data_IF_101374250904
#
_entry.id   IF_101374250904
#
_cell.length_a   1.000
_cell.length_b   1.000
_cell.length_c   1.000
_cell.angle_alpha   90.00
_cell.angle_beta   90.00
_cell.angle_gamma   90.00
#
_symmetry.space_group_name_H-M   'P 1'
#
loop_
_entity.id
_entity.type
_entity.pdbx_description
1 polymer ?
#
# COMPACT_ATOMS: atom_id res chain seq x y z
N UNK A 1 -4.75 21.00 -1.95
CA UNK A 1 -4.08 19.88 -2.50
C UNK A 1 -2.71 21.30 -2.99
N UNK A 2 -3.49 22.22 -3.90
CA UNK A 2 -3.03 23.28 -4.61
C UNK A 2 -1.93 24.59 -3.87
N UNK A 3 -2.95 24.31 -2.61
CA UNK A 3 -2.52 25.34 -1.59
C UNK A 3 -1.66 25.18 -0.89
N UNK A 4 -1.05 23.98 -0.34
CA UNK A 4 -0.05 23.32 -0.33
C UNK A 4 1.21 23.32 -0.87
N UNK A 5 0.81 23.08 -2.14
CA UNK A 5 1.91 23.03 -3.07
C UNK A 5 2.69 24.35 -3.23
N UNK A 6 2.04 25.51 -3.44
CA UNK A 6 2.07 26.72 -3.37
C UNK A 6 3.17 26.88 -1.97
N UNK A 7 2.90 26.78 -1.15
CA UNK A 7 3.98 26.92 -0.26
C UNK A 7 5.30 26.49 -0.40
N UNK A 8 5.62 25.31 -0.56
CA UNK A 8 6.93 24.40 -1.17
C UNK A 8 7.53 24.83 -2.29
N UNK A 9 6.97 25.96 -3.26
CA UNK A 9 7.40 25.80 -4.66
C UNK A 9 8.75 26.83 -4.67
N UNK A 10 9.01 27.67 -3.80
CA UNK A 10 10.00 28.38 -3.27
C UNK A 10 11.53 27.07 -2.58
N UNK A 11 11.28 26.30 -2.28
CA UNK A 11 11.97 25.18 -1.53
C UNK A 11 12.18 23.55 -2.47
N UNK A 12 11.34 23.51 -3.07
CA UNK A 12 10.95 22.43 -4.21
C UNK A 12 10.73 23.21 -5.52
N UNK A 13 11.89 22.67 -6.66
CA UNK A 13 12.17 22.66 -7.96
C UNK A 13 11.02 21.86 -8.62
N UNK A 14 10.51 22.04 -9.28
CA UNK A 14 9.37 20.50 -10.01
C UNK A 14 10.11 20.22 -10.66
N UNK A 15 10.59 18.63 -10.44
CA UNK A 15 11.06 17.70 -11.44
C UNK A 15 11.44 17.69 -13.10
N UNK A 16 12.54 18.08 -13.81
CA UNK A 16 12.68 18.27 -15.05
C UNK A 16 11.98 16.93 -15.39
N UNK A 17 11.84 17.25 -16.37
CA UNK A 17 11.60 16.21 -18.34
C UNK A 17 12.37 14.97 -17.57
N UNK A 18 12.02 13.59 -16.93
CA UNK A 18 13.40 12.60 -16.96
C UNK A 18 13.94 12.34 -17.99
N UNK A 19 13.32 12.77 -19.33
CA UNK A 19 14.51 12.84 -20.51
C UNK A 19 15.31 13.75 -20.35
N UNK A 20 15.97 14.46 -19.85
CA UNK A 20 16.76 15.77 -19.38
C UNK A 20 17.46 15.14 -18.45
N UNK A 21 17.40 14.44 -17.54
CA UNK A 21 18.18 13.89 -16.07
C UNK A 21 19.16 13.43 -16.71
N UNK A 22 20.21 14.53 -15.69
CA UNK A 22 21.73 13.21 -16.15
C UNK A 22 22.25 11.92 -15.68
N UNK A 23 22.87 11.26 -16.78
CA UNK A 23 22.99 9.88 -15.92
C UNK A 23 23.39 9.70 -14.60
N UNK A 24 22.84 8.69 -13.74
CA UNK A 24 23.36 8.49 -12.66
C UNK A 24 24.82 8.29 -12.34
N UNK A 25 25.62 8.77 -11.70
CA UNK A 25 27.14 8.22 -11.71
C UNK A 25 27.43 7.72 -10.17
N UNK A 26 26.18 8.03 -9.37
CA UNK A 26 26.44 7.82 -7.84
C UNK A 26 26.55 6.26 -7.69
N UNK A 27 26.88 5.45 -6.78
CA UNK A 27 27.53 4.45 -6.09
C UNK A 27 26.29 3.84 -6.40
N UNK A 28 25.33 2.25 -6.83
CA UNK A 28 24.55 1.84 -6.74
C UNK A 28 24.55 1.28 -5.70
N UNK A 29 22.96 1.80 -4.84
CA UNK A 29 22.96 0.87 -3.29
C UNK A 29 21.74 0.07 -4.04
N UNK A 30 22.48 -1.45 -4.32
CA UNK A 30 21.61 -2.91 -4.17
C UNK A 30 21.81 -3.48 -3.10
N UNK A 31 20.64 -3.39 -2.33
CA UNK A 31 20.79 -4.57 -1.07
C UNK A 31 21.41 -5.94 -1.06
N UNK A 32 22.18 -5.92 -0.36
CA UNK A 32 22.77 -7.96 -0.37
C UNK A 32 21.33 -8.58 -0.18
N UNK A 33 21.12 -9.44 -1.34
CA UNK A 33 20.07 -9.76 -1.17
C UNK A 33 20.11 -11.41 -0.01
N UNK A 34 21.48 -11.67 0.73
CA UNK A 34 21.22 -12.69 2.02
C UNK A 34 21.57 -11.81 2.99
N UNK A 35 21.53 -10.55 3.17
CA UNK A 35 20.95 -10.14 4.18
C UNK A 35 19.57 -9.34 4.25
N UNK A 36 18.58 -9.66 2.75
CA UNK A 36 17.03 -9.54 3.00
C UNK A 36 16.55 -10.45 3.94
N UNK A 37 15.86 -9.74 4.65
CA UNK A 37 15.02 -10.69 5.62
C UNK A 37 13.96 -11.35 4.94
N UNK A 38 14.43 -12.87 4.83
CA UNK A 38 13.71 -13.96 4.75
C UNK A 38 12.22 -14.19 5.70
N UNK A 39 11.17 -14.24 5.25
CA UNK A 39 10.01 -14.42 5.91
C UNK A 39 10.08 -15.24 7.19
N UNK A 40 11.09 -16.30 7.46
CA UNK A 40 11.23 -17.03 8.70
C UNK A 40 11.79 -16.18 10.46
N UNK A 41 10.60 -15.52 10.34
CA UNK A 41 11.20 -15.07 11.57
C UNK A 41 10.37 -13.54 11.77
N UNK A 42 9.48 -13.77 11.43
CA UNK A 42 8.04 -12.67 12.22
C UNK A 42 8.22 -13.50 13.61
N UNK A 43 8.43 -12.90 14.34
CA UNK A 43 7.82 -13.33 15.91
C UNK A 43 6.74 -13.61 15.67
N UNK A 44 5.94 -14.31 16.69
CA UNK A 44 4.51 -14.68 17.14
C UNK A 44 4.22 -13.61 17.48
N UNK A 45 3.41 -12.74 17.33
CA UNK A 45 2.91 -11.61 18.14
C UNK A 45 2.49 -12.09 19.33
N UNK A 46 3.50 -11.95 20.23
CA UNK A 46 3.72 -11.81 21.88
C UNK A 46 2.66 -10.72 22.65
N UNK A 47 2.47 -9.65 22.03
CA UNK A 47 1.86 -8.53 22.52
C UNK A 47 0.90 -8.62 22.77
N UNK A 48 0.32 -8.25 24.13
CA UNK A 48 -1.20 -8.45 24.63
C UNK A 48 -1.67 -7.70 23.62
N UNK A 49 -2.97 -8.04 23.01
CA UNK A 49 -3.70 -6.98 22.38
C UNK A 49 -4.71 -6.15 23.31
N UNK A 50 -4.47 -4.80 23.01
CA UNK A 50 -5.27 -3.82 24.01
C UNK A 50 -6.20 -3.80 22.85
N UNK A 51 -7.59 -2.82 23.92
CA UNK A 51 -8.58 -1.99 23.18
C UNK A 51 -8.89 -1.82 21.92
N UNK A 52 -7.22 -0.80 21.78
CA UNK A 52 -7.06 -0.31 20.18
C UNK A 52 -7.08 -1.43 19.55
N UNK A 53 -5.91 -2.75 19.36
CA UNK A 53 -5.99 -3.14 18.47
C UNK A 53 -6.88 -4.44 18.48
N UNK A 54 -8.32 -4.50 19.43
CA UNK A 54 -9.54 -5.34 18.92
C UNK A 54 -9.54 -4.39 17.72
N UNK A 55 -10.67 -5.05 16.75
CA UNK A 55 -11.57 -4.95 15.05
C UNK A 55 -12.43 -4.26 15.65
N UNK A 56 -13.10 -4.54 16.74
CA UNK A 56 -14.19 -4.33 17.06
C UNK A 56 -14.69 -2.54 16.89
N UNK A 57 -13.49 -2.57 17.32
CA UNK A 57 -13.74 -0.61 17.05
C UNK A 57 -13.34 0.39 15.32
N UNK A 58 -13.13 -1.18 14.70
CA UNK A 58 -12.70 -0.92 13.46
C UNK A 58 -14.17 -1.03 12.62
N UNK A 59 -14.89 0.13 12.23
CA UNK A 59 -16.33 -0.19 11.06
C UNK A 59 -15.45 -0.91 10.26
N UNK A 60 -16.82 -1.36 9.50
CA UNK A 60 -16.95 -2.51 8.75
C UNK A 60 -15.84 -2.53 7.85
N UNK A 61 -14.49 -3.54 7.51
CA UNK A 61 -13.57 -3.34 6.71
C UNK A 61 -13.95 -3.52 4.97
N UNK A 62 -13.48 -2.22 4.68
CA UNK A 62 -13.64 -1.67 3.77
C UNK A 62 -12.70 -2.58 2.27
N UNK A 63 -13.14 -2.49 1.26
CA UNK A 63 -12.18 -2.89 0.39
C UNK A 63 -10.87 -2.26 -0.08
N UNK A 64 -10.01 -2.42 -0.14
CA UNK A 64 -8.57 -1.59 -0.31
C UNK A 64 -8.71 -0.80 -1.31
N UNK A 65 -8.92 -1.32 -2.47
CA UNK A 65 -9.15 -1.12 -4.21
C UNK A 65 -10.53 0.17 -4.27
N UNK A 66 -11.63 -0.14 -4.15
CA UNK A 66 -12.42 0.61 -4.48
C UNK A 66 -13.34 1.30 -3.19
N UNK A 67 -13.15 0.93 -1.76
CA UNK A 67 -13.57 1.27 -0.39
C UNK A 67 -14.99 0.81 -0.33
N UNK A 68 -15.65 -0.21 -1.39
CA UNK A 68 -16.66 -0.71 -0.76
C UNK A 68 -17.03 -1.46 -0.04
N UNK A 69 -18.01 -1.85 1.19
CA UNK A 69 -18.09 -2.42 2.22
C UNK A 69 -18.68 -4.29 1.57
N UNK A 70 -18.29 -5.51 2.64
CA UNK A 70 -18.93 -6.33 2.40
C UNK A 70 -17.97 -7.52 1.45
N UNK A 71 -16.62 -6.82 1.22
CA UNK A 71 -15.54 -7.69 0.49
C UNK A 71 -13.90 -6.93 0.58
N UNK A 72 -13.22 -7.88 0.31
CA UNK A 72 -11.57 -7.84 0.25
C UNK A 72 -11.41 -7.08 -0.84
N UNK A 73 -10.00 -6.48 -1.02
CA UNK A 73 -9.15 -6.50 -2.07
C UNK A 73 -9.65 -7.77 -3.28
N UNK A 74 -9.20 -9.03 -2.77
CA UNK A 74 -9.29 -10.04 -3.66
C UNK A 74 -10.35 -10.24 -4.45
N UNK A 75 -11.86 -10.24 -3.75
CA UNK A 75 -13.03 -9.83 -4.26
C UNK A 75 -13.73 -9.02 -4.81
N UNK A 76 -12.28 -7.58 -5.31
CA UNK A 76 -12.92 -6.65 -5.87
C UNK A 76 -13.64 -6.44 -7.29
N UNK A 77 -14.52 -5.98 -6.85
CA UNK A 77 -15.03 -5.95 -8.92
C UNK A 77 -14.01 -5.42 -9.84
N UNK A 78 -13.47 -4.38 -9.26
CA UNK A 78 -12.55 -3.27 -9.69
C UNK A 78 -11.28 -4.19 -10.07
N UNK A 79 -11.09 -5.40 -9.53
CA UNK A 79 -10.22 -5.78 -9.24
C UNK A 79 -9.55 -6.13 -11.14
N UNK A 80 -8.12 -5.72 -11.48
CA UNK A 80 -7.66 -5.85 -13.07
C UNK A 80 -7.48 -7.58 -13.06
N UNK A 81 -8.24 -8.02 -13.83
CA UNK A 81 -7.86 -9.76 -13.55
C UNK A 81 -8.74 -10.29 -13.14
N UNK A 82 -9.54 -10.92 -12.92
CA UNK A 82 -10.72 -12.21 -13.17
C UNK A 82 -11.90 -12.18 -13.31
N UNK A 83 -12.82 -12.15 -14.58
CA UNK A 83 -13.84 -12.18 -14.58
C UNK A 83 -14.32 -13.73 -14.29
N UNK A 84 -14.97 -14.15 -13.37
CA UNK A 84 -15.09 -15.58 -12.69
C UNK A 84 -16.83 -14.93 -12.00
N UNK A 85 -17.52 -15.09 -13.12
CA UNK A 85 -18.61 -15.76 -12.05
C UNK A 85 -18.74 -16.92 -11.80
N UNK A 86 -19.69 -16.47 -10.14
CA UNK A 86 -19.60 -17.70 -9.25
C UNK A 86 -20.62 -17.20 -7.83
N UNK A 87 -21.78 -16.86 -8.54
CA UNK A 87 -22.97 -16.97 -7.13
C UNK A 87 -22.81 -17.98 -6.31
N UNK A 88 -22.81 -18.05 -4.93
CA UNK A 88 -24.71 -18.03 -4.50
C UNK A 88 -24.61 -17.16 -3.03
N UNK A 89 -26.15 -16.90 -3.12
CA UNK A 89 -26.30 -15.93 -1.96
C UNK A 89 -26.66 -17.44 -0.99
N UNK A 90 -26.31 -17.50 0.38
CA UNK A 90 -26.86 -18.07 1.39
C UNK A 90 -26.91 -17.36 2.85
N UNK A 91 -28.63 -17.15 3.55
CA UNK A 91 -28.94 -16.91 4.73
C UNK A 91 -28.21 -15.90 5.39
#
# INVERSE_FOLDING_TARGET
>A
MEEIKKVYRARFKPLGNLATWPVYQGPRNIPNPHLKRVSKGCPKITRFLNKMDMHDMRGPRRCRLCGGQGHSRSRCPHRAGSSASGGDHNS
#
